data_IF_601116309561
#
_entry.id   IF_601116309561
#
_cell.length_a   1.000
_cell.length_b   1.000
_cell.length_c   1.000
_cell.angle_alpha   90.00
_cell.angle_beta   90.00
_cell.angle_gamma   90.00
#
_symmetry.space_group_name_H-M   'P 1'
#
loop_
_entity.id
_entity.type
_entity.pdbx_description
1 polymer ?
#
# COMPACT_ATOMS: atom_id res chain seq x y z
N UNK A 1 10.83 -8.06 -14.59
CA UNK A 1 11.30 -6.69 -14.81
C UNK A 1 10.08 -5.95 -14.47
N UNK A 2 10.18 -4.56 -13.42
CA UNK A 2 9.42 -4.41 -12.95
C UNK A 2 8.65 -3.32 -13.86
N UNK A 3 7.63 -3.19 -14.24
CA UNK A 3 7.14 -1.77 -15.38
C UNK A 3 5.65 -1.09 -14.59
N UNK A 4 5.48 0.14 -15.30
CA UNK A 4 4.49 1.10 -14.73
C UNK A 4 3.24 0.23 -15.31
N UNK A 5 2.29 -0.13 -14.16
CA UNK A 5 0.73 0.00 -14.43
C UNK A 5 0.08 0.48 -14.12
N UNK A 6 -0.43 0.69 -15.45
CA UNK A 6 -1.71 1.92 -15.43
C UNK A 6 -2.62 1.01 -15.12
N UNK A 7 -3.71 1.63 -13.99
CA UNK A 7 -4.94 1.10 -13.55
C UNK A 7 -5.96 2.05 -14.39
N UNK A 8 -6.11 3.22 -14.35
CA UNK A 8 -6.76 4.18 -15.07
C UNK A 8 -6.00 4.77 -15.71
N UNK A 9 -6.88 5.92 -16.61
CA UNK A 9 -6.47 7.16 -16.95
C UNK A 9 -5.73 7.95 -16.27
N UNK A 10 -6.35 7.99 -14.92
CA UNK A 10 -5.76 8.91 -13.67
C UNK A 10 -4.98 8.32 -12.90
N UNK A 11 -4.94 6.95 -12.61
CA UNK A 11 -3.95 6.66 -12.08
C UNK A 11 -3.24 5.10 -12.36
N UNK A 12 -2.01 5.14 -12.08
CA UNK A 12 -0.78 4.29 -12.13
C UNK A 12 0.08 3.92 -11.41
N UNK A 13 0.65 2.96 -10.81
CA UNK A 13 1.87 2.43 -9.94
C UNK A 13 3.03 2.67 -10.54
N UNK A 14 4.21 3.89 -10.28
CA UNK A 14 5.42 3.94 -10.61
C UNK A 14 6.54 2.86 -9.64
N UNK A 15 7.36 1.89 -10.55
CA UNK A 15 7.94 1.32 -9.48
C UNK A 15 8.72 2.54 -8.82
N UNK A 16 9.40 2.07 -7.71
CA UNK A 16 9.94 2.63 -6.91
C UNK A 16 11.48 3.48 -6.98
N UNK A 17 12.33 2.73 -8.00
CA UNK A 17 13.45 3.18 -8.61
C UNK A 17 13.06 4.19 -9.78
N UNK A 18 12.26 4.30 -10.28
CA UNK A 18 11.63 5.21 -12.02
C UNK A 18 12.15 6.85 -11.46
N UNK A 19 11.66 6.72 -10.27
CA UNK A 19 11.41 8.27 -9.53
C UNK A 19 12.05 8.67 -8.11
N UNK A 20 12.27 9.51 -7.47
CA UNK A 20 12.83 10.10 -6.22
C UNK A 20 11.73 10.79 -5.69
N UNK A 21 10.70 10.93 -4.96
CA UNK A 21 9.26 11.21 -4.09
C UNK A 21 9.93 11.35 -2.94
N UNK A 22 10.97 11.07 -2.60
CA UNK A 22 10.96 10.82 -1.00
C UNK A 22 10.89 12.44 0.05
N UNK A 23 11.00 13.28 -0.81
CA UNK A 23 10.93 14.33 -0.38
C UNK A 23 8.95 14.58 0.30
N UNK A 24 8.63 14.43 -0.85
CA UNK A 24 6.94 14.57 -0.59
C UNK A 24 6.53 13.58 0.11
N UNK A 25 7.04 12.51 0.25
CA UNK A 25 6.28 11.40 0.95
C UNK A 25 7.04 11.30 2.24
N UNK A 26 8.29 12.04 2.82
CA UNK A 26 8.38 12.85 3.83
C UNK A 26 6.93 13.44 4.67
N UNK A 27 6.58 14.28 3.82
CA UNK A 27 5.30 14.79 4.31
C UNK A 27 4.21 14.46 4.72
N UNK A 28 4.00 13.03 3.75
CA UNK A 28 3.36 12.13 4.56
C UNK A 28 3.06 11.64 5.60
N UNK A 29 4.75 11.01 6.03
CA UNK A 29 4.59 10.13 7.00
C UNK A 29 5.28 11.11 8.38
N UNK A 30 4.96 12.42 8.35
CA UNK A 30 5.25 13.43 9.48
C UNK A 30 3.47 13.64 9.66
N UNK A 31 2.28 13.39 9.33
CA UNK A 31 1.22 13.21 10.00
C UNK A 31 0.90 12.04 10.97
N UNK A 32 1.00 12.36 11.80
CA UNK A 32 0.81 11.40 13.18
C UNK A 32 -0.25 10.74 13.13
N UNK A 33 -0.97 11.33 12.50
CA UNK A 33 -2.81 10.03 12.30
C UNK A 33 -2.55 8.98 11.39
N UNK A 34 -1.59 9.48 10.20
CA UNK A 34 -1.15 8.48 9.37
C UNK A 34 -0.43 7.52 9.76
N UNK A 35 0.82 7.62 10.26
CA UNK A 35 1.29 7.13 11.07
C UNK A 35 1.19 6.47 11.87
N UNK A 36 0.59 6.63 13.09
CA UNK A 36 -0.59 5.61 13.76
C UNK A 36 -1.46 4.80 13.05
N UNK A 37 -1.79 4.57 12.05
CA UNK A 37 -2.87 3.97 11.12
C UNK A 37 -1.80 2.74 10.45
N UNK A 38 -0.05 3.65 10.04
CA UNK A 38 0.85 2.21 10.01
C UNK A 38 1.70 1.43 10.92
N UNK A 39 1.93 2.38 11.29
CA UNK A 39 2.94 1.73 12.30
C UNK A 39 2.20 1.54 13.79
N UNK A 40 0.92 2.12 14.06
CA UNK A 40 0.48 1.67 15.83
C UNK A 40 0.72 2.70 16.85
N UNK A 41 1.89 3.52 16.13
CA UNK A 41 2.44 4.70 17.22
C UNK A 41 2.39 5.98 16.13
N UNK A 42 2.30 7.22 17.35
CA UNK A 42 2.17 8.42 17.08
C UNK A 42 2.99 9.11 17.22
N UNK A 43 4.25 8.93 16.35
CA UNK A 43 6.60 9.42 15.88
C UNK A 43 6.08 9.38 14.35
N UNK A 44 6.45 10.94 14.28
CA UNK A 44 6.68 11.65 12.99
C UNK A 44 7.59 10.70 12.09
N UNK A 45 7.64 10.16 10.62
CA UNK A 45 9.28 9.79 10.57
C UNK A 45 10.30 10.98 10.18
N UNK A 46 11.64 10.71 10.39
CA UNK A 46 12.54 11.73 9.94
C UNK A 46 13.01 10.76 8.40
N UNK A 47 14.13 11.57 7.74
CA UNK A 47 14.49 11.13 6.66
C UNK A 47 15.26 10.01 6.84
N UNK A 48 16.01 9.04 7.75
CA UNK A 48 16.47 7.91 8.21
C UNK A 48 16.05 7.12 8.34
N UNK A 49 14.52 7.42 9.11
CA UNK A 49 13.52 6.59 9.45
C UNK A 49 12.64 6.13 7.65
N UNK A 50 12.22 7.26 7.05
CA UNK A 50 11.81 7.16 6.13
C UNK A 50 12.70 6.35 5.02
N UNK A 51 13.84 6.53 4.39
CA UNK A 51 14.91 6.02 4.00
C UNK A 51 14.76 3.96 4.63
N UNK A 52 15.18 3.87 5.51
CA UNK A 52 14.85 2.66 6.15
C UNK A 52 13.62 1.79 6.02
N UNK A 53 12.92 2.43 6.17
CA UNK A 53 11.46 1.89 5.83
C UNK A 53 11.36 0.96 4.23
N UNK A 54 11.69 2.37 3.47
CA UNK A 54 11.62 2.31 1.78
C UNK A 54 12.46 0.91 1.42
N UNK A 55 13.89 1.56 1.75
CA UNK A 55 15.03 0.17 1.59
C UNK A 55 14.49 -1.37 2.02
N UNK A 56 13.65 -1.13 3.11
CA UNK A 56 13.16 -3.01 3.71
C UNK A 56 11.88 -3.39 2.60
N UNK A 57 11.02 -2.36 2.26
CA UNK A 57 9.95 -2.51 1.87
C UNK A 57 10.63 -3.09 0.32
N UNK A 58 11.50 -2.40 -0.42
CA UNK A 58 12.28 -2.82 -1.74
C UNK A 58 12.91 -4.30 -1.76
N UNK A 59 13.18 -4.35 -0.81
CA UNK A 59 14.15 -5.88 -0.53
C UNK A 59 12.93 -7.01 -0.04
N UNK A 60 12.06 -6.71 0.07
CA UNK A 60 11.09 -7.78 0.55
C UNK A 60 9.83 -7.60 -0.27
N UNK A 61 9.88 -6.71 -1.48
CA UNK A 61 8.29 -7.03 -2.61
C UNK A 61 9.15 -5.57 -3.34
N UNK A 62 7.76 -5.90 -4.64
CA UNK A 62 7.77 -4.78 -5.54
C UNK A 62 7.21 -3.44 -5.19
N UNK A 63 7.88 -2.64 -4.69
CA UNK A 63 7.87 -1.55 -4.01
C UNK A 63 7.13 -0.55 -5.36
N UNK A 64 6.28 0.21 -5.09
CA UNK A 64 5.86 1.43 -6.23
C UNK A 64 5.21 2.62 -5.30
N UNK A 65 5.65 3.86 -6.28
CA UNK A 65 4.68 5.00 -6.08
C UNK A 65 3.51 4.72 -6.56
N UNK A 66 2.46 5.32 -5.85
CA UNK A 66 1.22 5.47 -6.34
C UNK A 66 0.71 6.86 -6.99
N UNK A 67 0.78 7.43 -8.33
CA UNK A 67 0.72 8.10 -8.94
C UNK A 67 -1.14 8.24 -9.52
N UNK A 68 -0.98 9.92 -9.15
CA UNK A 68 -2.35 9.83 -9.66
C UNK A 68 -2.36 11.58 -10.22
N UNK A 69 -2.96 11.39 -11.85
CA UNK A 69 -2.94 12.28 -12.87
C UNK A 69 -3.78 13.30 -12.94
N UNK A 70 -3.02 14.77 -12.60
CA UNK A 70 -4.11 15.95 -12.52
C UNK A 70 -3.43 17.25 -13.66
N UNK A 71 -4.39 17.72 -14.56
CA UNK A 71 -3.80 18.47 -14.93
C UNK A 71 -2.84 18.65 -15.96
N UNK A 72 -2.93 17.23 -16.74
CA UNK A 72 -1.92 16.66 -17.51
C UNK A 72 -0.13 16.35 -16.49
N UNK A 73 -0.07 16.07 -15.48
CA UNK A 73 0.74 16.09 -14.46
C UNK A 73 0.80 15.12 -13.68
N UNK A 74 1.51 13.80 -13.48
CA UNK A 74 1.39 12.67 -12.58
C UNK A 74 2.01 13.28 -11.26
N UNK A 75 1.33 13.11 -10.49
CA UNK A 75 1.53 13.51 -8.96
C UNK A 75 2.15 12.34 -7.91
N UNK A 76 2.80 12.06 -7.20
CA UNK A 76 2.87 11.19 -6.00
C UNK A 76 2.17 11.33 -5.08
N UNK A 77 0.97 10.53 -4.80
CA UNK A 77 0.10 10.21 -3.42
C UNK A 77 0.14 9.52 -2.73
N UNK A 78 0.58 8.72 -2.76
CA UNK A 78 0.91 7.26 -2.07
C UNK A 78 1.98 6.26 -2.24
N UNK A 79 2.18 5.25 -1.07
CA UNK A 79 3.00 3.65 -1.92
C UNK A 79 2.40 2.96 -1.69
N UNK A 80 3.09 1.86 -2.67
CA UNK A 80 2.49 0.24 -1.70
C UNK A 80 3.47 -0.50 -2.35
N UNK A 81 3.34 -1.95 -1.96
CA UNK A 81 4.17 -2.96 -1.84
C UNK A 81 3.66 -4.21 -2.50
N UNK A 82 4.22 -4.86 -3.02
CA UNK A 82 2.98 -6.14 -3.59
C UNK A 82 3.98 -7.02 -3.10
N UNK A 83 3.90 -8.33 -2.09
CA UNK A 83 4.79 -8.83 -1.23
C UNK A 83 3.42 -10.02 -1.50
N UNK A 84 3.75 -11.34 -1.59
CA UNK A 84 3.45 -12.76 -0.77
C UNK A 84 2.75 -12.41 0.79
N UNK A 85 3.90 -11.94 1.44
CA UNK A 85 3.75 -12.33 3.40
C UNK A 85 2.51 -10.82 3.41
N UNK A 86 2.77 -9.38 2.36
CA UNK A 86 2.31 -8.10 3.46
C UNK A 86 1.72 -7.57 1.61
N UNK A 87 0.82 -6.32 2.55
CA UNK A 87 0.58 -5.66 1.52
C UNK A 87 0.34 -4.08 1.81
N UNK A 88 1.22 -3.41 2.46
CA UNK A 88 1.04 -1.85 2.48
C UNK A 88 1.17 -1.45 1.30
N UNK A 89 -0.61 -0.78 1.83
CA UNK A 89 -1.27 0.08 0.45
C UNK A 89 -1.27 1.86 1.29
N UNK A 90 -0.88 2.88 1.14
CA UNK A 90 -0.92 3.57 2.36
C UNK A 90 -1.21 5.32 1.13
N UNK A 91 -2.40 5.66 1.03
CA UNK A 91 -2.74 7.02 0.35
C UNK A 91 -2.18 7.93 1.36
N UNK A 92 -1.25 8.63 0.71
CA UNK A 92 -0.30 9.91 1.94
C UNK A 92 -0.87 10.64 1.90
N UNK A 93 -1.44 11.53 0.71
CA UNK A 93 -1.58 12.92 0.66
C UNK A 93 -3.07 12.71 1.01
N UNK A 94 -3.36 13.65 2.02
CA UNK A 94 -4.70 14.05 2.42
C UNK A 94 -5.97 14.70 1.15
N UNK A 95 -5.45 14.86 0.44
CA UNK A 95 -6.57 15.08 -0.93
C UNK A 95 -7.01 14.18 -1.50
N UNK A 96 -6.20 13.17 -1.43
CA UNK A 96 -6.30 11.51 -2.48
C UNK A 96 -7.10 10.74 -1.18
N UNK A 97 -7.10 10.67 -0.12
CA UNK A 97 -7.97 10.04 1.00
C UNK A 97 -9.13 9.87 0.74
N UNK A 98 -9.72 9.21 0.92
CA UNK A 98 -11.60 7.99 1.11
C UNK A 98 -12.12 8.80 -0.03
N UNK A 99 -11.43 8.21 -1.12
CA UNK A 99 -11.88 8.66 -2.38
C UNK A 99 -12.13 7.52 -3.19
N UNK A 100 -11.53 5.95 -2.83
CA UNK A 100 -11.57 4.29 -3.29
C UNK A 100 -11.01 4.26 -3.97
N UNK A 101 -9.39 5.42 -4.11
CA UNK A 101 -8.23 4.82 -5.08
C UNK A 101 -7.30 3.82 -3.71
N UNK A 102 -7.36 3.32 -3.04
CA UNK A 102 -6.34 2.33 -2.11
C UNK A 102 -7.51 1.05 -2.85
N UNK A 103 -8.94 1.09 -2.72
CA UNK A 103 -9.64 -0.41 -3.27
C UNK A 103 -9.28 -0.37 -4.80
N UNK A 104 -9.06 0.55 -5.62
CA UNK A 104 -8.68 0.35 -6.95
C UNK A 104 -7.09 -0.03 -6.79
N UNK A 105 -5.88 0.20 -6.52
CA UNK A 105 -4.79 0.04 -6.13
C UNK A 105 -5.12 -1.89 -5.97
N UNK A 106 -5.52 -2.45 -4.56
CA UNK A 106 -5.46 -3.46 -4.15
C UNK A 106 -6.32 -4.53 -4.98
N UNK A 107 -7.44 -3.75 -6.04
CA UNK A 107 -7.55 -4.89 -6.83
C UNK A 107 -7.09 -5.12 -7.78
N UNK A 108 -6.06 -3.90 -8.39
CA UNK A 108 -5.33 -4.14 -9.47
C UNK A 108 -3.88 -5.28 -8.57
N UNK A 109 -3.63 -5.11 -7.77
CA UNK A 109 -2.41 -6.34 -6.82
C UNK A 109 -3.21 -7.48 -6.88
N UNK A 110 -4.06 -7.46 -6.37
CA UNK A 110 -4.74 -8.91 -6.74
C UNK A 110 -4.47 -9.97 -8.21
N UNK A 111 -5.40 -9.36 -9.34
CA UNK A 111 -4.85 -9.15 -10.49
C UNK A 111 -3.17 -9.97 -10.65
N UNK A 112 -2.56 -8.30 -10.41
CA UNK A 112 -1.32 -9.45 -10.57
C UNK A 112 -0.90 -10.67 -9.90
N UNK A 113 -1.07 -10.81 -8.55
CA UNK A 113 -0.49 -11.69 -7.94
C UNK A 113 -1.22 -12.95 -8.78
N UNK A 114 -2.64 -13.15 -9.03
CA UNK A 114 -3.05 -14.22 -9.80
C UNK A 114 -2.24 -14.31 -11.08
N UNK A 115 -2.15 -13.19 -11.80
CA UNK A 115 -1.31 -13.59 -13.31
C UNK A 115 0.59 -14.00 -12.73
N UNK A 116 0.99 -13.99 -11.69
CA UNK A 116 1.33 -14.01 -11.27
C UNK A 116 1.54 -16.08 -10.71
N UNK A 117 0.44 -16.33 -10.69
CA UNK A 117 0.05 -18.15 -10.44
C UNK A 117 0.27 -17.75 -8.72
N UNK A 118 0.19 -16.84 -7.87
CA UNK A 118 0.50 -16.64 -6.43
C UNK A 118 -0.47 -17.45 -5.83
N UNK A 119 -0.49 -17.75 -4.81
CA UNK A 119 -1.97 -19.20 -4.27
C UNK A 119 -2.20 -18.53 -3.19
N UNK A 120 -1.92 -17.26 -2.82
CA UNK A 120 -2.59 -16.88 -1.67
C UNK A 120 -1.70 -15.07 -1.50
N UNK A 121 -2.71 -14.35 -1.33
CA UNK A 121 -2.04 -12.84 -0.40
C UNK A 121 -2.16 -12.79 1.13
N UNK A 122 -0.95 -11.95 1.92
CA UNK A 122 -1.22 -11.86 3.46
C UNK A 122 -1.41 -10.48 3.93
N UNK A 123 -2.00 -10.05 5.16
CA UNK A 123 -1.65 -9.17 5.31
C UNK A 123 -1.36 -9.24 6.94
N UNK A 124 -0.19 -8.95 7.00
CA UNK A 124 0.21 -9.21 8.56
C UNK A 124 -0.22 -8.68 9.64
N UNK A 125 -0.82 -7.27 9.37
CA UNK A 125 -1.61 -7.12 10.55
C UNK A 125 -2.04 -5.49 10.23
N UNK A 126 -3.68 -5.62 10.76
CA UNK A 126 -4.31 -4.52 10.37
C UNK A 126 -4.66 -4.21 12.18
N UNK A 127 -3.72 -2.83 12.13
CA UNK A 127 -4.61 -2.47 13.99
C UNK A 127 -6.06 -2.18 13.96
N UNK A 128 -6.88 -2.73 15.41
CA UNK A 128 -8.17 -2.97 15.87
C UNK A 128 -8.82 -1.49 15.36
N UNK A 129 -8.39 -0.51 15.51
CA UNK A 129 -8.64 1.15 15.33
C UNK A 129 -9.07 1.34 13.67
N UNK A 130 -8.08 0.56 12.86
CA UNK A 130 -8.08 0.77 11.62
C UNK A 130 -9.32 0.11 11.20
N UNK A 131 -10.12 0.49 11.01
CA UNK A 131 -11.77 0.16 10.35
C UNK A 131 -11.43 0.10 9.19
N UNK A 132 -11.32 1.50 8.47
CA UNK A 132 -11.73 2.02 7.25
C UNK A 132 -10.57 0.47 6.22
N UNK A 133 -9.25 0.79 6.51
CA UNK A 133 -8.67 -0.32 5.92
C UNK A 133 -8.97 -2.19 6.12
N UNK A 134 -9.21 -2.72 7.31
CA UNK A 134 -9.94 -3.75 7.73
C UNK A 134 -11.13 -3.72 6.70
N UNK A 135 -12.13 -3.05 6.25
CA UNK A 135 -13.10 -3.50 5.46
C UNK A 135 -12.84 -2.97 4.36
N UNK A 136 -12.15 -2.45 3.36
CA UNK A 136 -11.32 -2.60 2.28
C UNK A 136 -10.53 -4.15 1.38
N UNK A 137 -10.21 -4.87 2.56
CA UNK A 137 -9.49 -5.83 2.40
C UNK A 137 -10.62 -6.91 2.53
N UNK A 138 -11.60 -7.04 3.53
CA UNK A 138 -12.46 -8.03 3.76
C UNK A 138 -13.94 -8.02 2.29
N UNK A 139 -13.93 -6.51 1.84
CA UNK A 139 -14.58 -6.56 0.55
C UNK A 139 -14.06 -7.23 -0.88
N UNK A 140 -12.72 -7.47 -0.48
CA UNK A 140 -12.36 -8.26 -1.56
C UNK A 140 -12.16 -9.46 -1.42
N UNK A 141 -12.66 -10.11 0.05
CA UNK A 141 -12.60 -11.72 0.49
C UNK A 141 -11.65 -12.19 1.32
N UNK A 142 -10.90 -11.20 1.68
CA UNK A 142 -9.48 -11.44 2.49
C UNK A 142 -10.78 -11.90 3.92
N UNK A 143 -9.68 -12.57 4.57
CA UNK A 143 -10.30 -13.16 5.82
C UNK A 143 -9.54 -12.95 7.19
N UNK A 144 -9.70 -13.25 8.36
CA UNK A 144 -8.83 -13.45 9.35
C UNK A 144 -8.17 -14.61 9.56
N UNK A 145 -6.85 -14.46 9.55
CA UNK A 145 -5.81 -15.48 9.72
C UNK A 145 -5.50 -15.69 10.94
N UNK A 146 -5.54 -14.82 11.61
CA UNK A 146 -4.98 -14.65 13.20
C UNK A 146 -5.05 -13.37 13.44
N UNK A 147 -4.88 -13.35 15.22
CA UNK A 147 -4.42 -12.24 16.20
C UNK A 147 -3.08 -11.79 16.48
N UNK A 148 -2.79 -10.66 15.98
CA UNK A 148 -1.92 -10.56 16.77
C UNK A 148 -2.04 -9.21 18.27
N UNK A 149 -0.96 -8.84 18.71
CA UNK A 149 -0.93 -8.21 20.23
C UNK A 149 -2.11 -6.73 20.03
N UNK A 150 -1.61 -5.92 18.50
CA UNK A 150 -2.64 -4.91 18.87
C UNK A 150 -3.57 -4.69 17.17
N UNK A 151 -4.02 -6.27 16.73
CA UNK A 151 -4.53 -6.33 15.25
C UNK A 151 -4.65 -7.57 15.29
N UNK A 152 -5.27 -7.85 13.31
CA UNK A 152 -5.78 -8.93 13.14
C UNK A 152 -4.52 -9.25 12.00
N UNK A 153 -4.50 -10.48 11.63
CA UNK A 153 -3.56 -10.82 10.16
C UNK A 153 -5.12 -11.57 9.23
N UNK A 154 -5.00 -11.23 8.29
CA UNK A 154 -5.77 -11.53 6.66
C UNK A 154 -5.42 -12.52 5.71
N UNK A 155 -6.00 -13.10 5.33
CA UNK A 155 -5.39 -13.80 4.10
C UNK A 155 -6.82 -13.84 3.18
N UNK A 156 -6.13 -14.02 1.65
CA UNK A 156 -7.27 -14.19 0.83
C UNK A 156 -6.57 -15.28 -0.03
N UNK A 157 -7.50 -16.21 -0.42
CA UNK A 157 -7.35 -17.42 -1.35
C UNK A 157 -7.11 -16.79 -2.31
N UNK A 158 -5.63 -16.81 -3.59
CA UNK A 158 -6.43 -16.70 -5.08
C UNK A 158 -6.51 -18.31 -5.58
N UNK A 159 -7.93 -18.07 -6.63
CA UNK A 159 -8.46 -19.09 -7.21
C UNK A 159 -7.32 -19.17 -8.28
N UNK A 160 -7.05 -20.36 -8.74
CA UNK A 160 -6.15 -21.72 -9.76
C UNK A 160 -6.91 -21.16 -11.32
N UNK A 161 -7.98 -20.67 -11.23
CA UNK A 161 -8.22 -20.63 -12.47
C UNK A 161 -7.99 -19.73 -13.75
#
# INVERSE_FOLDING_TARGET
>A
MKQIIQINSSLRLLPYFLADHRDVALTWYQDVDLVELVDGVRSPYNVEKLNAMYSYLEKHGDLFWIEFREKGEWLPIGDVTLSQENLPIVIGNPAYQHQGLGRKVLSTLIDLARQRGWKELKVQEIYDFNHVSRRCFESFGFVESGSTEKGTSLLLKLDSN
#
